data_IF_813728396996
#
_entry.id   IF_813728396996
#
_cell.length_a   1.000
_cell.length_b   1.000
_cell.length_c   1.000
_cell.angle_alpha   90.00
_cell.angle_beta   90.00
_cell.angle_gamma   90.00
#
_symmetry.space_group_name_H-M   'P 1'
#
loop_
_entity.id
_entity.type
_entity.pdbx_description
1 polymer ?
#
# COMPACT_ATOMS: atom_id res chain seq x y z
N UNK A 1 3.76 -16.41 -22.07
CA UNK A 1 2.72 -15.41 -22.16
C UNK A 1 3.06 -15.53 -20.13
N UNK A 2 3.24 -14.29 -19.72
CA UNK A 2 3.66 -14.28 -17.94
C UNK A 2 1.97 -14.11 -17.47
N UNK A 3 2.00 -14.43 -16.30
CA UNK A 3 0.70 -15.08 -15.74
C UNK A 3 0.06 -14.16 -15.46
N UNK A 4 -1.29 -13.56 -15.90
CA UNK A 4 -2.10 -12.64 -15.68
C UNK A 4 -2.58 -12.19 -14.28
N UNK A 5 -2.19 -11.64 -13.10
CA UNK A 5 -2.58 -11.30 -11.62
C UNK A 5 -4.11 -11.30 -11.97
N UNK A 6 -5.00 -10.83 -12.24
CA UNK A 6 -6.83 -11.16 -12.71
C UNK A 6 -6.95 -12.63 -12.02
N UNK A 7 -6.01 -13.43 -12.75
CA UNK A 7 -6.70 -15.05 -11.89
C UNK A 7 -5.87 -15.69 -10.81
N UNK A 8 -4.59 -14.73 -10.15
CA UNK A 8 -4.71 -14.93 -8.64
C UNK A 8 -6.18 -14.09 -7.51
N UNK A 9 -6.59 -13.60 -8.26
CA UNK A 9 -7.49 -12.37 -7.68
C UNK A 9 -8.66 -13.08 -7.81
N UNK A 10 -8.97 -13.85 -8.97
CA UNK A 10 -10.25 -14.81 -9.40
C UNK A 10 -10.14 -16.06 -8.19
N UNK A 11 -8.93 -16.36 -7.80
CA UNK A 11 -9.03 -17.51 -6.54
C UNK A 11 -9.22 -16.64 -4.89
N UNK A 12 -8.41 -15.32 -5.13
CA UNK A 12 -8.64 -14.84 -3.65
C UNK A 12 -10.20 -14.86 -3.37
N UNK A 13 -10.59 -14.19 -4.06
CA UNK A 13 -12.19 -14.03 -4.67
C UNK A 13 -12.90 -14.62 -4.34
N UNK A 14 -12.70 -15.75 -4.76
CA UNK A 14 -13.61 -17.34 -4.57
C UNK A 14 -13.12 -17.98 -2.74
N UNK A 15 -11.67 -18.02 -2.31
CA UNK A 15 -11.13 -17.97 -1.05
C UNK A 15 -12.19 -16.95 -0.34
N UNK A 16 -12.33 -15.65 -0.36
CA UNK A 16 -12.66 -14.91 0.61
C UNK A 16 -14.43 -15.03 0.69
N UNK A 17 -15.14 -15.04 -0.59
CA UNK A 17 -16.75 -15.59 -0.18
C UNK A 17 -16.65 -17.30 0.48
N UNK A 18 -15.48 -17.86 0.39
CA UNK A 18 -15.80 -19.22 1.74
C UNK A 18 -15.42 -19.00 2.66
N UNK A 19 -14.57 -17.32 3.33
CA UNK A 19 -14.40 -17.06 4.61
C UNK A 19 -15.81 -16.38 5.16
N UNK A 20 -16.20 -14.70 4.17
CA UNK A 20 -17.01 -14.38 4.68
C UNK A 20 -18.07 -14.46 4.85
N UNK A 21 -18.93 -15.92 4.72
CA UNK A 21 -20.40 -16.27 4.90
C UNK A 21 -21.07 -15.99 6.29
N UNK A 22 -21.92 -15.64 5.89
CA UNK A 22 -23.04 -15.15 6.97
C UNK A 22 -23.25 -16.60 8.16
N UNK A 23 -23.19 -17.71 7.37
CA UNK A 23 -23.14 -18.88 8.62
C UNK A 23 -21.57 -19.56 8.54
N UNK A 24 -20.72 -19.36 9.06
CA UNK A 24 -19.38 -19.43 8.84
C UNK A 24 -19.37 -21.43 8.87
N UNK A 25 -18.28 -21.67 8.12
CA UNK A 25 -18.14 -23.26 8.12
C UNK A 25 -17.08 -23.51 8.91
N UNK A 26 -17.42 -24.73 9.61
CA UNK A 26 -16.79 -25.43 10.28
C UNK A 26 -15.27 -25.39 10.08
N UNK A 27 -14.04 -25.56 10.70
CA UNK A 27 -12.61 -25.05 9.97
C UNK A 27 -12.56 -26.47 9.48
N UNK A 28 -13.06 -27.79 9.55
CA UNK A 28 -12.55 -28.80 8.81
C UNK A 28 -13.18 -28.94 7.32
N UNK A 29 -14.56 -28.05 7.30
CA UNK A 29 -15.37 -27.85 5.92
C UNK A 29 -14.75 -26.95 5.36
N UNK A 30 -14.46 -25.88 5.95
CA UNK A 30 -13.82 -24.51 5.18
C UNK A 30 -12.53 -24.86 4.17
N UNK A 31 -11.73 -25.58 5.35
CA UNK A 31 -10.32 -26.35 4.31
C UNK A 31 -10.54 -27.16 3.72
N UNK A 32 -11.20 -28.07 3.16
CA UNK A 32 -11.45 -29.26 2.34
C UNK A 32 -12.72 -28.22 1.16
N UNK A 33 -14.16 -27.29 1.34
CA UNK A 33 -14.01 -26.30 0.18
C UNK A 33 -12.49 -25.57 -0.54
N UNK A 34 -11.78 -24.84 0.73
CA UNK A 34 -10.75 -24.12 0.06
C UNK A 34 -9.58 -24.91 -0.77
N UNK A 35 -10.07 -26.06 -0.26
CA UNK A 35 -8.81 -26.92 -1.61
C UNK A 35 -9.07 -27.48 -2.60
N UNK A 36 -10.72 -27.58 -2.53
CA UNK A 36 -11.34 -28.51 -3.76
C UNK A 36 -11.56 -26.41 -4.72
N UNK A 37 -11.63 -25.52 -4.43
CA UNK A 37 -11.63 -24.34 -4.68
C UNK A 37 -10.40 -24.33 -5.75
N UNK A 38 -9.02 -24.34 -4.90
CA UNK A 38 -7.68 -24.14 -5.25
C UNK A 38 -7.63 -25.49 -6.49
N UNK A 39 -7.88 -26.50 -5.95
CA UNK A 39 -7.33 -27.63 -6.86
C UNK A 39 -8.21 -27.69 -8.15
N UNK A 40 -9.27 -26.47 -8.58
CA UNK A 40 -10.34 -26.77 -9.40
C UNK A 40 -9.60 -25.22 -10.00
N UNK A 41 -9.12 -24.38 -9.66
CA UNK A 41 -8.21 -23.51 -10.08
C UNK A 41 -6.80 -23.66 -10.70
N UNK A 42 -5.97 -24.26 -9.74
CA UNK A 42 -4.96 -25.09 -10.61
C UNK A 42 -5.53 -25.79 -11.97
N UNK A 43 -6.11 -27.01 -11.87
CA UNK A 43 -6.78 -27.23 -13.08
C UNK A 43 -6.94 -26.37 -14.54
N UNK A 44 -8.18 -25.51 -13.95
CA UNK A 44 -8.24 -24.30 -15.04
C UNK A 44 -7.48 -23.65 -15.49
N UNK A 45 -5.94 -22.96 -14.91
CA UNK A 45 -5.25 -22.37 -15.64
C UNK A 45 -3.69 -23.06 -15.76
N UNK A 46 -4.12 -24.62 -15.51
CA UNK A 46 -2.84 -25.48 -15.78
C UNK A 46 -1.87 -24.96 -17.23
N UNK A 47 -2.33 -24.96 -18.22
CA UNK A 47 -1.79 -24.62 -19.42
C UNK A 47 -0.70 -23.57 -19.48
N UNK A 48 -1.18 -22.28 -19.01
CA UNK A 48 -0.71 -21.39 -18.48
C UNK A 48 0.58 -21.29 -17.61
N UNK A 49 0.45 -21.97 -16.03
CA UNK A 49 1.20 -22.33 -15.27
C UNK A 49 1.84 -23.26 -15.56
N UNK A 50 1.95 -24.38 -16.40
CA UNK A 50 3.24 -25.38 -17.16
C UNK A 50 3.69 -24.72 -18.25
N UNK A 51 3.56 -23.32 -18.90
CA UNK A 51 4.21 -22.55 -20.15
C UNK A 51 5.41 -21.84 -19.21
N UNK A 52 6.43 -22.46 -20.38
CA UNK A 52 7.87 -22.14 -20.17
C UNK A 52 8.27 -20.38 -20.04
N UNK A 53 6.80 -19.56 -20.03
CA UNK A 53 7.29 -18.42 -19.77
C UNK A 53 6.86 -17.63 -18.78
N UNK A 54 5.78 -18.74 -17.63
CA UNK A 54 5.79 -18.00 -16.01
C UNK A 54 6.87 -18.53 -14.89
N UNK A 55 6.55 -17.95 -14.08
CA UNK A 55 7.93 -18.08 -13.08
C UNK A 55 6.71 -18.32 -12.16
N UNK A 56 7.41 -19.70 -11.88
CA UNK A 56 6.44 -20.78 -10.92
C UNK A 56 6.57 -19.75 -9.12
N UNK A 57 7.59 -19.65 -9.05
CA UNK A 57 7.89 -19.06 -7.66
C UNK A 57 7.53 -17.26 -7.54
N UNK A 58 7.70 -16.73 -8.46
CA UNK A 58 6.58 -15.80 -8.57
C UNK A 58 4.89 -15.69 -8.13
N UNK A 59 4.36 -16.87 -8.99
CA UNK A 59 3.21 -16.94 -8.92
C UNK A 59 2.84 -17.57 -7.11
N UNK A 60 3.63 -18.81 -6.91
CA UNK A 60 3.41 -19.69 -5.98
C UNK A 60 3.53 -18.53 -4.64
N UNK A 61 4.63 -17.95 -4.56
CA UNK A 61 4.76 -16.76 -3.17
C UNK A 61 4.00 -15.85 -3.60
N UNK A 62 3.32 -15.21 -4.82
CA UNK A 62 2.29 -14.26 -4.70
C UNK A 62 1.41 -14.96 -3.96
N UNK A 63 0.46 -15.91 -4.11
CA UNK A 63 0.11 -17.08 -3.32
C UNK A 63 -0.25 -17.28 -1.90
N UNK A 64 1.23 -17.11 -1.58
CA UNK A 64 1.70 -17.39 0.00
C UNK A 64 2.70 -16.35 0.18
N UNK A 65 2.08 -14.96 0.38
CA UNK A 65 2.99 -14.20 0.51
C UNK A 65 3.52 -13.64 2.09
N UNK A 66 3.01 -14.14 2.88
CA UNK A 66 3.69 -14.96 4.77
C UNK A 66 5.01 -15.48 4.21
N UNK A 67 5.01 -15.76 3.25
CA UNK A 67 6.70 -17.27 2.94
C UNK A 67 7.57 -16.03 2.53
N UNK A 68 7.16 -14.91 1.77
CA UNK A 68 7.95 -14.29 1.44
C UNK A 68 8.83 -13.44 2.26
N UNK A 69 9.71 -13.77 3.32
CA UNK A 69 10.44 -13.32 4.65
C UNK A 69 11.34 -12.22 4.22
N UNK A 70 12.18 -12.47 2.64
CA UNK A 70 13.37 -12.00 2.00
C UNK A 70 13.50 -10.77 1.66
N UNK A 71 12.12 -10.55 1.05
CA UNK A 71 11.77 -8.65 1.27
C UNK A 71 11.44 -8.11 1.89
N UNK A 72 12.06 -6.98 2.41
CA UNK A 72 11.18 -6.27 3.46
C UNK A 72 10.74 -4.60 2.49
N UNK A 73 9.50 -4.27 2.81
CA UNK A 73 9.29 -3.26 2.30
C UNK A 73 9.13 -2.18 3.13
N UNK A 74 10.46 -1.16 3.32
CA UNK A 74 10.58 0.00 4.11
C UNK A 74 9.67 1.12 3.90
N UNK A 75 8.95 1.73 4.92
CA UNK A 75 7.56 2.50 4.43
C UNK A 75 6.64 1.91 3.75
N UNK A 76 6.16 1.33 4.12
CA UNK A 76 4.81 0.32 3.11
C UNK A 76 4.07 0.00 3.86
N UNK A 77 3.65 0.15 5.29
CA UNK A 77 3.14 -0.50 6.32
C UNK A 77 1.89 0.20 6.08
N UNK A 78 0.27 -0.14 6.74
CA UNK A 78 -0.79 0.03 6.67
C UNK A 78 -0.58 1.51 6.61
N UNK A 79 -0.31 2.48 7.22
CA UNK A 79 -0.45 3.62 7.08
C UNK A 79 0.39 4.53 6.10
N UNK A 80 1.64 4.14 5.94
CA UNK A 80 2.76 4.33 4.81
C UNK A 80 2.11 4.14 2.96
N UNK A 81 1.44 2.79 3.27
CA UNK A 81 0.83 2.53 1.66
C UNK A 81 -0.71 2.70 1.50
N UNK A 82 -1.04 3.32 2.70
CA UNK A 82 -2.19 4.53 2.96
C UNK A 82 -1.83 5.40 1.58
N UNK A 83 -1.10 6.51 2.23
CA UNK A 83 -0.51 7.60 1.62
C UNK A 83 -0.12 7.54 0.28
N UNK A 84 0.72 6.32 0.14
CA UNK A 84 0.54 5.86 -1.27
C UNK A 84 -0.02 5.67 -2.04
N UNK A 85 -1.51 5.12 -1.60
CA UNK A 85 -2.53 5.11 -2.11
C UNK A 85 -3.37 6.43 -2.56
N UNK A 86 -3.59 7.06 -1.84
CA UNK A 86 -3.91 8.35 -1.72
C UNK A 86 -3.53 9.00 -2.62
N UNK A 87 -2.14 9.42 -2.75
CA UNK A 87 -0.85 9.89 -3.63
C UNK A 87 -1.06 9.14 -5.43
N UNK A 88 -1.18 8.20 -5.18
CA UNK A 88 -1.02 7.43 -6.63
C UNK A 88 -2.16 7.50 -7.51
N UNK A 89 -3.59 7.28 -6.72
CA UNK A 89 -4.83 7.50 -7.34
C UNK A 89 -5.41 8.89 -7.05
N UNK A 90 -4.40 10.37 -6.69
CA UNK A 90 -4.94 11.35 -6.02
C UNK A 90 -6.14 11.75 -5.66
N UNK A 91 -6.37 11.20 -4.99
CA UNK A 91 -7.94 10.72 -3.98
C UNK A 91 -8.15 12.66 -3.40
N UNK A 92 -9.36 12.66 -4.08
CA UNK A 92 -10.92 13.83 -3.21
C UNK A 92 -10.11 13.55 -1.59
N UNK A 93 -10.07 14.69 -0.96
CA UNK A 93 -10.45 14.14 1.04
C UNK A 93 -11.78 13.23 1.01
N UNK A 94 -12.58 13.31 0.51
CA UNK A 94 -14.07 12.36 0.67
C UNK A 94 -13.28 11.36 0.53
N UNK A 95 -13.01 11.08 -0.54
CA UNK A 95 -12.13 9.23 -1.36
C UNK A 95 -10.91 8.78 0.03
N UNK A 96 -10.20 9.76 0.50
CA UNK A 96 -9.28 9.95 1.47
C UNK A 96 -9.84 9.55 2.82
N UNK A 97 -10.81 10.09 3.29
CA UNK A 97 -11.49 9.93 4.44
C UNK A 97 -12.23 8.79 4.50
N UNK A 98 -12.83 8.13 3.64
CA UNK A 98 -13.34 6.80 2.94
C UNK A 98 -12.56 5.78 3.30
N UNK A 99 -11.32 6.01 2.55
CA UNK A 99 -10.01 5.35 2.50
C UNK A 99 -9.42 4.94 4.22
N UNK A 100 -9.24 6.08 4.89
CA UNK A 100 -9.01 5.88 5.93
C UNK A 100 -9.43 5.68 7.34
N UNK A 101 -10.98 5.13 7.22
CA UNK A 101 -11.61 3.91 7.66
C UNK A 101 -11.50 2.58 8.48
N UNK A 102 -10.36 2.04 8.07
CA UNK A 102 -9.75 0.71 8.53
C UNK A 102 -9.46 1.41 9.51
N UNK A 103 -8.41 2.46 9.96
CA UNK A 103 -7.79 3.35 11.53
C UNK A 103 -8.74 2.84 12.36
N UNK A 104 -10.40 3.21 12.37
CA UNK A 104 -11.47 3.99 13.31
C UNK A 104 -12.90 2.32 13.39
N UNK A 105 -12.90 2.58 11.90
CA UNK A 105 -13.92 1.09 11.92
C UNK A 105 -13.25 -0.01 11.54
N UNK A 106 -12.33 -0.96 12.07
CA UNK A 106 -11.80 -2.35 11.14
C UNK A 106 -13.03 -3.55 11.34
N UNK A 107 -14.06 -3.14 11.81
CA UNK A 107 -15.23 -3.98 11.62
C UNK A 107 -15.91 -3.90 10.12
N UNK A 108 -15.48 -2.69 9.40
CA UNK A 108 -15.95 -2.58 7.79
C UNK A 108 -14.41 -2.86 7.18
N UNK A 109 -13.68 -3.67 7.75
CA UNK A 109 -12.86 -4.03 7.22
C UNK A 109 -10.93 -3.11 7.00
N UNK A 110 -10.16 -4.32 6.36
CA UNK A 110 -9.23 -3.47 6.40
C UNK A 110 -8.70 -2.34 5.91
N UNK A 111 -7.44 -1.80 5.20
CA UNK A 111 -7.31 -1.19 4.60
C UNK A 111 -7.80 -1.18 2.67
N UNK A 112 -7.33 -2.45 3.13
CA UNK A 112 -7.72 -3.20 1.12
C UNK A 112 -9.45 -2.90 0.96
N UNK A 113 -10.09 -3.33 1.91
CA UNK A 113 -11.49 -3.35 1.65
C UNK A 113 -11.94 -2.13 1.35
N UNK A 114 -10.79 -0.93 2.12
CA UNK A 114 -11.19 0.40 2.07
C UNK A 114 -10.76 1.08 1.15
N UNK A 115 -9.94 0.32 0.16
CA UNK A 115 -9.64 0.82 -1.32
C UNK A 115 -10.32 0.30 -2.10
N UNK A 116 -10.99 -1.11 -2.14
CA UNK A 116 -11.78 -1.64 -3.14
C UNK A 116 -13.09 -0.60 -2.71
N UNK A 117 -13.46 -0.34 -1.95
CA UNK A 117 -14.59 0.75 -1.62
C UNK A 117 -14.44 1.86 -2.24
N UNK A 118 -13.57 2.86 -2.10
CA UNK A 118 -12.95 3.93 -2.43
C UNK A 118 -12.70 3.99 -4.15
N UNK A 119 -12.22 3.19 -4.43
CA UNK A 119 -12.24 2.98 -6.21
C UNK A 119 -13.59 2.57 -6.91
N UNK A 120 -14.54 2.19 -6.25
CA UNK A 120 -15.58 1.57 -6.69
C UNK A 120 -16.72 2.98 -5.91
N UNK A 121 -16.46 4.13 -5.43
CA UNK A 121 -16.83 4.78 -5.25
C UNK A 121 -16.74 5.95 -6.36
N UNK A 122 -15.50 5.94 -6.86
CA UNK A 122 -14.35 6.96 -7.75
C UNK A 122 -15.66 6.45 -9.35
N UNK A 123 -15.65 5.21 -9.50
CA UNK A 123 -16.00 4.74 -10.96
C UNK A 123 -17.93 5.19 -10.75
N UNK A 124 -18.14 4.81 -9.52
CA UNK A 124 -19.85 5.31 -9.94
C UNK A 124 -19.48 7.00 -10.08
N UNK A 125 -18.91 8.21 -9.78
CA UNK A 125 -18.73 8.87 -9.99
C UNK A 125 -17.97 9.79 -11.44
N UNK A 126 -17.95 8.60 -12.01
CA UNK A 126 -17.09 8.97 -13.36
C UNK A 126 -15.80 9.31 -13.63
N UNK A 127 -15.41 8.81 -12.23
CA UNK A 127 -13.74 9.23 -12.68
C UNK A 127 -12.83 8.01 -13.23
N UNK A 128 -11.65 8.34 -13.48
CA UNK A 128 -10.83 7.46 -14.76
C UNK A 128 -10.26 6.87 -13.79
N UNK A 129 -10.85 5.60 -13.89
CA UNK A 129 -10.64 4.14 -13.45
C UNK A 129 -9.93 3.56 -14.82
N UNK A 130 -9.39 1.74 -13.88
CA UNK A 130 -9.03 0.99 -15.35
C UNK A 130 -9.64 0.21 -15.81
N UNK A 131 -9.68 -0.01 -17.12
CA UNK A 131 -10.66 -0.97 -17.98
C UNK A 131 -10.29 -2.41 -17.49
N UNK A 132 -11.13 -3.25 -17.56
CA UNK A 132 -10.84 -4.85 -17.77
C UNK A 132 -9.56 -5.51 -18.43
N UNK A 133 -9.18 -5.12 -18.83
CA UNK A 133 -8.32 -4.98 -20.22
C UNK A 133 -6.98 -4.50 -19.55
N UNK A 134 -6.98 -3.45 -19.16
CA UNK A 134 -5.55 -2.97 -18.75
C UNK A 134 -5.11 -3.62 -17.69
N UNK A 135 -6.14 -4.41 -16.40
CA UNK A 135 -6.12 -4.85 -15.18
C UNK A 135 -5.38 -6.17 -15.73
N UNK A 136 -6.16 -6.90 -16.75
CA UNK A 136 -5.67 -8.13 -17.54
C UNK A 136 -4.46 -8.14 -18.29
N UNK A 137 -3.66 -7.13 -18.22
CA UNK A 137 -2.21 -7.15 -18.56
C UNK A 137 -1.11 -6.67 -17.82
N UNK A 138 -1.79 -6.72 -16.74
CA UNK A 138 -0.98 -6.89 -15.09
C UNK A 138 -0.37 -8.58 -15.09
N UNK A 139 0.38 -8.75 -14.91
CA UNK A 139 1.01 -9.87 -14.58
C UNK A 139 1.91 -10.07 -13.08
N UNK A 140 2.04 -11.81 -12.71
CA UNK A 140 2.38 -11.31 -11.50
C UNK A 140 3.89 -11.41 -11.39
N UNK A 141 4.13 -11.58 -12.76
CA UNK A 141 5.61 -11.38 -12.81
C UNK A 141 6.29 -9.67 -12.89
N UNK A 142 5.38 -9.03 -13.32
CA UNK A 142 5.63 -7.51 -13.29
C UNK A 142 5.49 -6.61 -12.19
N UNK A 143 4.64 -7.46 -11.30
CA UNK A 143 4.46 -7.49 -10.02
C UNK A 143 5.93 -7.57 -9.31
N UNK A 144 6.16 -8.33 -9.29
CA UNK A 144 7.02 -9.32 -8.51
C UNK A 144 8.40 -8.70 -8.37
N UNK A 145 8.88 -8.56 -9.80
CA UNK A 145 10.24 -7.64 -9.82
C UNK A 145 9.91 -6.54 -9.58
N UNK A 146 8.96 -5.74 -9.59
CA UNK A 146 8.77 -4.26 -9.15
C UNK A 146 8.85 -4.53 -7.22
N UNK A 147 7.84 -5.17 -7.08
CA UNK A 147 8.15 -5.57 -5.41
C UNK A 147 9.71 -6.08 -5.07
N UNK A 148 10.44 -6.76 -5.59
CA UNK A 148 11.61 -6.93 -5.74
C UNK A 148 12.73 -5.74 -5.59
N UNK A 149 12.49 -5.16 -6.76
CA UNK A 149 13.35 -3.42 -6.96
C UNK A 149 12.91 -2.79 -5.77
N UNK A 150 12.00 -2.91 -4.97
CA UNK A 150 11.81 -2.02 -4.25
C UNK A 150 12.07 -2.61 -2.74
N UNK A 151 12.33 -3.71 -2.55
CA UNK A 151 12.68 -4.39 -1.44
C UNK A 151 13.92 -4.51 -1.51
N UNK A 152 14.98 -4.46 -2.64
CA UNK A 152 16.49 -4.36 -3.15
C UNK A 152 16.72 -3.22 -2.31
N UNK A 153 15.98 -1.73 -2.39
CA UNK A 153 16.11 -0.54 -1.69
C UNK A 153 16.12 -0.10 -0.08
N UNK A 154 15.29 -1.59 0.42
CA UNK A 154 15.36 -1.37 1.60
C UNK A 154 15.89 -2.14 2.62
N UNK A 155 16.54 -1.42 3.57
CA UNK A 155 17.18 -1.78 4.62
C UNK A 155 17.56 -3.04 5.20
N UNK A 156 15.71 -3.87 6.06
CA UNK A 156 15.94 -4.45 5.90
C UNK A 156 15.50 -5.80 5.71
N UNK A 157 15.57 -5.62 4.53
CA UNK A 157 15.48 -6.99 3.02
C UNK A 157 17.04 -7.33 3.67
N UNK A 158 16.65 -8.97 2.58
CA UNK A 158 17.92 -9.78 2.94
C UNK A 158 19.34 -9.11 2.21
N UNK A 159 20.45 -9.75 2.67
CA UNK A 159 21.72 -9.22 1.86
C UNK A 159 21.83 -9.50 -0.03
N UNK A 160 20.85 -11.24 0.19
CA UNK A 160 21.08 -11.15 -1.31
C UNK A 160 20.54 -10.25 -2.32
N UNK A 161 18.58 -10.12 -1.66
CA UNK A 161 17.90 -8.99 -2.13
C UNK A 161 18.58 -7.72 -2.38
N UNK A 162 19.19 -6.92 -0.83
CA UNK A 162 19.85 -6.08 -1.27
C UNK A 162 20.92 -6.14 -2.03
N UNK A 163 21.87 -7.06 -2.71
CA UNK A 163 22.70 -7.02 -3.64
C UNK A 163 22.15 -6.60 -5.31
N UNK A 164 21.19 -7.18 -5.47
CA UNK A 164 19.62 -6.60 -6.29
C UNK A 164 19.66 -5.30 -6.78
N UNK A 165 19.94 -4.05 -6.24
CA UNK A 165 20.06 -2.65 -6.04
C UNK A 165 21.27 -2.32 -7.37
N UNK A 166 20.20 -1.69 -7.98
CA UNK A 166 21.60 -0.92 -8.64
C UNK A 166 22.03 0.68 -8.19
N UNK A 167 23.42 0.70 -8.57
CA UNK A 167 24.06 2.22 -7.52
C UNK A 167 23.20 2.98 -8.33
N UNK A 168 23.40 3.40 -9.34
CA UNK A 168 22.76 4.69 -9.82
C UNK A 168 21.28 4.99 -10.00
N UNK A 169 20.52 3.58 -9.50
CA UNK A 169 18.57 3.69 -9.65
C UNK A 169 18.08 4.32 -8.64
N UNK A 170 17.40 5.70 -8.36
CA UNK A 170 16.61 5.93 -7.67
C UNK A 170 15.34 5.08 -7.36
N UNK A 171 14.79 4.58 -6.63
CA UNK A 171 14.12 3.70 -6.25
C UNK A 171 12.78 4.15 -5.75
N UNK A 172 12.13 5.09 -6.95
CA UNK A 172 10.41 5.67 -6.69
C UNK A 172 9.61 4.37 -6.64
N UNK A 173 9.64 4.14 -5.38
CA UNK A 173 8.32 2.71 -5.10
C UNK A 173 6.78 3.59 -5.17
N UNK A 174 7.12 4.80 -5.29
CA UNK A 174 5.18 5.23 -5.06
C UNK A 174 5.49 5.33 -6.33
N UNK A 175 6.00 5.61 -7.84
CA UNK A 175 5.67 5.60 -9.15
C UNK A 175 5.45 4.02 -9.86
N UNK A 176 6.38 2.89 -8.99
CA UNK A 176 6.35 2.18 -9.12
C UNK A 176 5.16 1.38 -8.82
N UNK A 177 4.50 1.65 -7.33
CA UNK A 177 3.25 1.01 -7.59
C UNK A 177 1.63 1.41 -8.07
N UNK A 178 2.51 3.14 -8.00
CA UNK A 178 1.44 4.06 -8.46
C UNK A 178 1.06 3.25 -10.04
N UNK A 179 2.02 2.74 -10.92
CA UNK A 179 1.80 2.49 -12.38
C UNK A 179 1.19 1.20 -11.93
N UNK A 180 0.69 0.46 -11.07
CA UNK A 180 -0.06 -0.70 -11.08
C UNK A 180 -1.64 -0.12 -10.54
N UNK A 181 -1.44 0.61 -9.35
CA UNK A 181 -2.75 1.69 -8.62
C UNK A 181 -3.56 1.62 -9.88
N UNK A 182 -3.04 2.68 -10.99
CA UNK A 182 -3.68 3.35 -12.24
C UNK A 182 -4.36 2.20 -13.31
N UNK A 183 -3.75 0.69 -13.34
CA UNK A 183 -3.74 -0.32 -14.14
C UNK A 183 -4.84 -0.99 -13.24
N UNK A 184 -5.27 -1.14 -12.09
CA UNK A 184 -5.49 -2.68 -11.19
C UNK A 184 -7.15 -1.66 -11.32
N UNK A 185 -7.89 -2.85 -11.39
CA UNK A 185 -9.73 -2.72 -11.13
C UNK A 185 -9.84 -2.56 -9.44
N UNK A 186 -10.88 -2.09 -8.95
CA UNK A 186 -11.33 -2.03 -7.07
C UNK A 186 -10.27 -3.38 -6.78
N UNK A 187 -11.07 -4.10 -7.15
CA UNK A 187 -11.24 -5.55 -7.29
C UNK A 187 -9.51 -6.34 -6.81
N UNK A 188 -8.29 -5.86 -8.27
CA UNK A 188 -7.52 -6.18 -8.17
C UNK A 188 -6.82 -5.44 -7.02
N UNK A 189 -6.91 -4.12 -7.03
CA UNK A 189 -5.82 -3.10 -6.44
C UNK A 189 -5.97 -3.91 -4.33
N UNK A 190 -7.52 -4.38 -4.28
CA UNK A 190 -7.52 -5.22 -3.00
C UNK A 190 -6.18 -6.05 -2.86
N UNK A 191 -6.50 -6.92 -3.69
CA UNK A 191 -5.78 -8.04 -3.67
C UNK A 191 -4.19 -7.73 -3.68
N UNK A 192 -3.75 -6.78 -4.43
CA UNK A 192 -2.45 -5.87 -4.12
C UNK A 192 -2.17 -5.10 -3.03
N UNK A 193 -2.70 -4.55 -2.82
CA UNK A 193 -2.94 -4.10 -1.36
C UNK A 193 -2.61 -4.69 -0.25
N UNK A 194 -3.09 -6.34 -0.09
CA UNK A 194 -2.93 -7.14 0.56
C UNK A 194 -1.69 -8.11 0.12
N UNK A 195 -1.36 -7.99 -0.49
CA UNK A 195 -0.27 -8.73 -1.35
C UNK A 195 1.21 -7.88 -0.76
N UNK A 196 0.78 -6.43 -0.88
CA UNK A 196 2.15 -5.63 -0.37
C UNK A 196 2.32 -5.73 1.02
N UNK A 197 1.23 -5.35 1.71
CA UNK A 197 0.93 -5.97 2.99
C UNK A 197 1.22 -7.31 3.90
N UNK A 198 1.66 -8.19 2.93
CA UNK A 198 1.94 -9.76 2.87
C UNK A 198 1.01 -10.22 3.50
N UNK A 199 -0.38 -9.86 3.67
CA UNK A 199 -1.70 -10.32 4.46
C UNK A 199 -2.72 -10.92 3.86
N UNK A 200 -3.92 -11.88 3.91
CA UNK A 200 -4.49 -11.71 2.49
C UNK A 200 -5.80 -11.95 3.68
N UNK A 201 -5.70 -11.45 4.63
CA UNK A 201 -6.91 -11.80 5.73
C UNK A 201 -7.46 -12.78 6.09
N UNK A 202 -8.24 -12.71 7.36
CA UNK A 202 -8.61 -13.92 8.48
C UNK A 202 -9.42 -15.33 7.17
N UNK A 203 -8.76 -16.34 7.27
CA UNK A 203 -9.09 -16.97 6.60
C UNK A 203 -8.66 -17.79 4.90
N UNK A 204 -8.25 -16.64 4.68
CA UNK A 204 -7.79 -17.14 3.36
C UNK A 204 -6.44 -17.35 3.11
N UNK A 205 -5.98 -18.62 3.33
CA UNK A 205 -4.66 -19.13 2.88
C UNK A 205 -4.66 -20.16 1.70
N UNK A 206 -3.54 -20.07 1.03
CA UNK A 206 -3.21 -21.17 -0.03
C UNK A 206 -3.06 -22.43 0.62
N UNK A 207 -3.73 -23.50 0.62
CA UNK A 207 -3.35 -24.81 1.21
C UNK A 207 -1.45 -25.28 1.48
N UNK A 208 -0.93 -25.58 2.33
CA UNK A 208 0.15 -25.96 2.64
C UNK A 208 0.30 -27.33 1.53
N UNK A 209 -0.19 -28.09 2.21
CA UNK A 209 -0.45 -29.51 1.06
C UNK A 209 -1.60 -30.04 0.53
N UNK A 210 -1.25 -29.97 -0.47
CA UNK A 210 -2.75 -30.23 -1.90
C UNK A 210 -2.92 -31.52 -1.42
N UNK A 211 -3.29 -32.28 -0.86
CA UNK A 211 -3.49 -33.76 -0.73
C UNK A 211 -4.03 -34.57 -1.78
N UNK A 212 -3.35 -34.84 -2.53
CA UNK A 212 -3.95 -35.22 -3.98
C UNK A 212 -4.32 -36.80 -3.91
N UNK A 213 -6.18 -36.71 -4.41
CA UNK A 213 -6.35 -38.55 -4.82
C UNK A 213 -5.92 -39.24 -5.56
N UNK A 214 -5.51 -40.29 -5.74
CA UNK A 214 -5.02 -41.25 -6.66
C UNK A 214 -5.36 -40.84 -8.25
N UNK A 215 -6.26 -40.14 -9.19
CA UNK A 215 -7.04 -39.40 -9.54
C UNK A 215 -6.77 -38.21 -9.95
N UNK A 216 -5.97 -37.57 -9.18
CA UNK A 216 -5.46 -36.19 -9.31
C UNK A 216 -3.84 -36.31 -10.55
N UNK A 217 -3.77 -36.82 -11.44
CA UNK A 217 -2.37 -36.61 -12.23
C UNK A 217 -2.43 -35.27 -12.84
N UNK A 218 -3.39 -34.17 -12.51
CA UNK A 218 -3.68 -33.10 -13.02
C UNK A 218 -2.34 -31.10 -12.06
N UNK A 219 -2.17 -31.57 -10.80
CA UNK A 219 -1.49 -30.44 -10.53
C UNK A 219 -0.05 -29.93 -11.82
N UNK A 220 -0.30 -28.65 -11.51
CA UNK A 220 0.72 -27.94 -12.39
C UNK A 220 2.12 -27.93 -11.96
N UNK A 221 3.23 -27.89 -12.61
CA UNK A 221 4.61 -28.11 -12.50
C UNK A 221 4.73 -26.80 -11.09
N UNK A 222 4.64 -26.30 -10.76
CA UNK A 222 4.47 -25.06 -9.60
C UNK A 222 4.01 -25.75 -8.37
N UNK A 223 3.19 -27.20 -8.16
CA UNK A 223 2.73 -27.93 -6.84
C UNK A 223 3.55 -28.55 -6.68
N UNK A 224 3.96 -28.43 -5.16
CA UNK A 224 4.87 -29.82 -4.72
C UNK A 224 3.87 -30.57 -4.35
N UNK A 225 3.96 -31.95 -4.75
CA UNK A 225 2.96 -32.98 -4.29
C UNK A 225 3.62 -33.95 -3.01
N UNK A 226 2.67 -34.05 -1.71
CA UNK A 226 2.90 -34.85 -0.69
C UNK A 226 1.92 -35.79 -0.85
N UNK A 227 2.86 -37.22 -1.66
CA UNK A 227 1.35 -38.20 -1.41
C UNK A 227 1.32 -38.92 -0.14
N UNK A 228 0.38 -38.94 0.76
CA UNK A 228 0.15 -39.61 1.70
C UNK A 228 -0.60 -40.88 1.43
N UNK A 229 0.53 -41.94 1.53
CA UNK A 229 0.14 -43.10 0.81
C UNK A 229 -0.47 -43.87 2.32
N UNK A 230 -1.77 -44.55 1.98
CA UNK A 230 -2.42 -44.89 3.32
C UNK A 230 -1.82 -46.31 2.94
N UNK A 231 -1.17 -46.53 4.11
CA UNK A 231 -0.52 -48.02 4.51
C UNK A 231 -1.71 -48.79 5.04
N UNK A 232 -2.99 -48.95 4.59
CA UNK A 232 -3.54 -50.21 4.65
C UNK A 232 -2.91 -51.48 3.92
N UNK A 233 -2.28 -51.84 4.20
CA UNK A 233 -1.84 -53.55 3.82
C UNK A 233 -3.73 -53.96 3.87
N UNK A 234 -3.96 -54.86 3.50
CA UNK A 234 -5.00 -55.71 3.64
C UNK A 234 -4.48 -56.40 4.38
N UNK A 235 -4.48 -57.33 5.39
CA UNK A 235 -4.01 -58.48 6.33
C UNK A 235 -3.71 -59.63 5.09
N UNK A 236 -2.57 -59.95 5.13
CA UNK A 236 -2.86 -60.86 3.92
C UNK A 236 -3.32 -62.12 4.39
N UNK A 237 -4.35 -62.26 3.54
CA UNK A 237 -4.92 -63.49 3.96
C UNK A 237 -4.40 -65.54 2.99
N UNK A 238 -3.51 -65.35 3.90
CA UNK A 238 -2.52 -66.48 4.03
C UNK A 238 -4.40 -67.78 3.70
N UNK A 239 -4.65 -68.59 2.90
CA UNK A 239 -5.33 -69.61 3.07
C UNK A 239 -4.89 -71.09 3.61
N UNK A 240 -4.50 -71.34 4.64
CA UNK A 240 -4.19 -72.65 4.77
C UNK A 240 -4.84 -73.70 4.85
N UNK A 241 -5.14 -73.91 3.92
CA UNK A 241 -5.84 -74.91 3.48
C UNK A 241 -7.84 -74.83 4.26
N UNK A 242 -7.84 -76.04 3.74
CA UNK A 242 -9.83 -76.03 3.55
C UNK A 242 -10.62 -76.12 4.87
N UNK A 243 -11.38 -74.33 5.53
CA UNK A 243 -11.96 -74.51 6.50
C UNK A 243 -11.83 -73.96 7.86
N UNK A 244 -10.87 -72.88 8.05
CA UNK A 244 -10.60 -71.79 8.32
C UNK A 244 -10.25 -70.58 8.22
N UNK A 245 -10.88 -69.53 8.73
CA UNK A 245 -10.05 -68.01 8.79
C UNK A 245 -9.57 -67.07 10.04
N UNK A 246 -8.45 -67.08 9.99
CA UNK A 246 -8.59 -65.71 11.51
C UNK A 246 -7.74 -64.98 10.55
N UNK A 247 -7.90 -63.73 11.67
CA UNK A 247 -6.99 -62.16 11.31
C UNK A 247 -5.64 -62.51 12.11
N UNK A 248 -4.55 -62.18 11.23
CA UNK A 248 -3.44 -61.49 12.40
C UNK A 248 -3.46 -60.27 12.81
N UNK A 249 -3.01 -60.10 14.26
CA UNK A 249 -2.93 -58.95 14.91
C UNK A 249 -2.25 -58.12 14.44
N UNK A 250 -2.69 -56.39 14.33
CA UNK A 250 -2.04 -55.76 13.53
C UNK A 250 -0.98 -54.92 14.27
N UNK A 251 0.06 -55.12 14.27
CA UNK A 251 1.84 -54.91 14.51
C UNK A 251 1.66 -53.44 14.42
N UNK A 252 2.07 -53.24 15.85
CA UNK A 252 2.11 -51.29 15.87
C UNK A 252 3.51 -50.85 14.70
N UNK A 253 3.34 -50.82 12.90
CA UNK A 253 4.47 -49.97 13.01
C UNK A 253 5.16 -48.98 13.64
N UNK A 254 6.43 -48.92 13.90
CA UNK A 254 7.73 -47.79 14.34
C UNK A 254 8.30 -47.02 13.06
N UNK A 255 8.17 -46.21 12.92
CA UNK A 255 8.48 -45.51 11.51
C UNK A 255 9.97 -45.62 11.40
N UNK A 256 10.93 -46.46 11.27
CA UNK A 256 12.33 -46.50 11.02
C UNK A 256 12.36 -45.97 9.42
N UNK A 257 13.43 -45.03 9.37
CA UNK A 257 14.07 -44.22 8.02
C UNK A 257 14.89 -45.49 7.46
N UNK A 258 14.75 -44.88 5.86
CA UNK A 258 15.60 -46.30 4.89
C UNK A 258 16.98 -45.44 5.26
N UNK A 259 17.92 -46.16 4.59
CA UNK A 259 19.35 -46.12 5.27
C UNK A 259 20.29 -45.06 3.38
N UNK A 260 21.19 -44.34 4.18
CA UNK A 260 22.35 -43.62 3.60
C UNK A 260 23.48 -44.80 3.32
N UNK A 261 23.91 -44.57 2.34
CA UNK A 261 25.09 -45.71 1.90
C UNK A 261 26.56 -44.77 2.48
N UNK A 262 27.42 -45.52 2.53
CA UNK A 262 28.66 -45.33 2.92
C UNK A 262 29.72 -45.12 2.55
N UNK A 263 30.34 -43.36 3.15
CA UNK A 263 31.97 -43.53 2.80
C UNK A 263 32.19 -42.68 4.54
N UNK A 264 33.22 -43.39 5.12
CA UNK A 264 34.96 -42.99 5.32
C UNK A 264 34.84 -41.97 6.09
N UNK A 265 35.88 -42.21 7.27
CA UNK A 265 36.43 -41.73 8.39
C UNK A 265 37.65 -41.18 6.99
N UNK A 266 38.45 -39.40 8.17
CA UNK A 266 38.66 -39.59 9.61
C UNK A 266 38.02 -38.56 10.24
N UNK A 267 38.66 -38.26 11.48
CA UNK A 267 39.03 -37.60 12.76
C UNK A 267 40.32 -37.79 12.99
N UNK A 268 41.02 -36.75 13.80
CA UNK A 268 41.08 -35.85 14.84
C UNK A 268 41.26 -34.44 14.98
N UNK A 269 40.83 -33.57 16.24
CA UNK A 269 41.12 -32.60 17.03
C UNK A 269 41.91 -31.70 16.47
N UNK A 270 41.36 -30.57 16.96
CA UNK A 270 42.28 -30.27 17.81
C UNK A 270 41.63 -28.72 18.58
N UNK A 271 41.64 -28.49 20.07
CA UNK A 271 40.70 -27.33 21.14
C UNK A 271 41.39 -26.46 21.46
N UNK A 272 41.03 -24.80 21.46
CA UNK A 272 41.51 -24.18 22.32
C UNK A 272 40.12 -23.05 22.47
N UNK A 273 40.21 -22.47 23.78
CA UNK A 273 39.28 -22.14 24.51
C UNK A 273 39.68 -20.60 25.49
N UNK A 274 39.01 -19.71 25.87
CA UNK A 274 38.87 -18.84 27.05
C UNK A 274 38.68 -17.40 26.70
N UNK A 275 37.93 -16.36 27.76
CA UNK A 275 38.31 -15.14 28.40
C UNK A 275 38.08 -14.23 27.09
N UNK A 276 37.06 -13.56 27.05
CA UNK A 276 35.69 -12.91 28.63
C UNK A 276 36.38 -11.92 29.42
N UNK A 277 35.83 -11.02 30.23
CA UNK A 277 35.76 -9.91 31.41
C UNK A 277 36.51 -8.97 30.80
N UNK A 278 36.41 -7.58 31.47
CA UNK A 278 34.76 -7.17 31.64
C UNK A 278 34.79 -5.34 31.32
N UNK A 279 33.39 -4.99 31.64
CA UNK A 279 33.20 -3.16 31.36
C UNK A 279 32.11 -2.96 32.05
N UNK A 280 31.40 -3.19 33.12
CA UNK A 280 30.55 -2.74 34.06
C UNK A 280 31.48 -1.40 34.13
N UNK A 281 30.00 -0.29 35.26
CA UNK A 281 28.87 0.44 34.88
C UNK A 281 28.92 2.04 35.34
N UNK A 282 27.91 2.52 35.49
CA UNK A 282 26.70 2.43 36.29
C UNK A 282 25.64 3.94 35.91
N UNK A 283 24.42 3.42 36.17
CA UNK A 283 23.86 4.54 36.89
C UNK A 283 22.12 4.47 36.26
N UNK A 284 21.07 4.58 37.24
CA UNK A 284 20.30 5.45 38.10
C UNK A 284 19.29 6.51 37.02
N UNK A 285 17.64 7.13 37.32
CA UNK A 285 17.04 6.76 38.40
C UNK A 285 15.53 6.34 37.98
N UNK A 286 14.83 6.07 38.76
CA UNK A 286 13.55 5.45 38.40
C UNK A 286 12.09 6.61 38.39
N UNK A 287 11.34 5.73 38.02
CA UNK A 287 9.51 6.15 38.44
C UNK A 287 8.66 6.46 38.37
N UNK A 288 7.65 6.75 37.57
CA UNK A 288 6.44 6.97 37.38
C UNK A 288 5.53 7.11 39.04
N UNK A 289 4.77 8.13 38.94
CA UNK A 289 3.47 8.25 39.72
C UNK A 289 2.74 9.58 39.13
N UNK A 290 1.37 9.52 38.36
CA UNK A 290 -0.17 9.04 39.00
C UNK A 290 -0.36 10.20 39.93
N UNK A 291 -1.17 11.12 39.50
CA UNK A 291 -2.70 11.42 39.87
C UNK A 291 -3.97 11.62 38.97
N UNK A 292 -4.82 10.88 39.22
CA UNK A 292 -6.29 11.39 38.68
C UNK A 292 -6.94 11.98 39.76
N UNK A 293 -7.70 13.17 39.07
CA UNK A 293 -8.74 13.91 39.88
C UNK A 293 -10.20 13.69 39.00
N UNK A 294 -11.57 13.71 39.84
CA UNK A 294 -12.61 13.28 39.71
C UNK A 294 -14.05 13.92 40.41
N UNK A 295 -14.42 14.69 39.65
CA UNK A 295 -16.00 14.87 40.64
C UNK A 295 -16.12 16.64 39.74
N UNK A 296 -17.41 17.14 40.02
CA UNK A 296 -18.64 16.09 39.44
C UNK A 296 -19.80 16.82 38.63
N UNK A 297 -20.42 16.05 38.27
CA UNK A 297 -22.04 16.51 37.09
C UNK A 297 -22.91 17.55 38.04
N UNK A 298 -23.10 18.47 37.20
CA UNK A 298 -25.07 18.93 37.54
C UNK A 298 -25.67 19.33 36.26
N UNK A 299 -26.98 18.93 36.56
CA UNK A 299 -28.08 18.90 35.54
C UNK A 299 -29.53 19.87 35.65
N UNK A 300 -30.12 20.44 34.47
CA UNK A 300 -31.34 21.13 34.16
C UNK A 300 -31.24 21.46 32.79
N UNK A 301 -32.01 21.19 31.96
CA UNK A 301 -33.79 20.91 31.87
C UNK A 301 -35.13 22.19 31.56
N UNK A 302 -34.71 22.43 30.09
CA UNK A 302 -36.18 22.45 29.29
C UNK A 302 -36.47 23.70 28.53
N UNK A 303 -37.52 23.83 28.04
CA UNK A 303 -38.44 24.81 27.40
C UNK A 303 -38.32 25.92 26.23
N UNK A 304 -39.21 26.18 25.08
CA UNK A 304 -38.71 27.59 24.71
C UNK A 304 -38.81 27.71 23.50
N UNK A 305 -40.00 27.44 22.73
CA UNK A 305 -40.31 28.34 20.95
C UNK A 305 -41.34 29.44 21.49
N UNK A 306 -41.36 30.29 20.15
CA UNK A 306 -41.52 30.23 19.07
C UNK A 306 -40.42 31.40 18.34
N UNK A 307 -40.32 31.01 16.73
CA UNK A 307 -41.07 32.09 15.92
C UNK A 307 -40.50 33.92 15.90
N UNK A 308 -39.02 33.93 15.15
CA UNK A 308 -39.09 35.07 13.80
C UNK A 308 -38.66 35.09 12.58
N UNK A 309 -39.15 34.82 11.64
CA UNK A 309 -39.02 35.17 10.07
C UNK A 309 -38.39 36.12 9.77
N UNK A 310 -36.83 35.80 9.75
CA UNK A 310 -35.78 36.90 8.96
C UNK A 310 -35.47 36.24 7.26
N UNK A 311 -35.35 37.47 6.89
CA UNK A 311 -34.84 37.15 5.38
C UNK A 311 -33.72 36.08 4.95
N UNK A 312 -33.56 35.45 3.41
CA UNK A 312 -32.61 34.33 3.29
C UNK A 312 -31.25 35.65 3.85
N UNK A 313 -30.87 35.64 4.30
CA UNK A 313 -29.22 36.48 4.58
C UNK A 313 -28.57 35.81 3.14
N UNK A 314 -27.65 36.46 3.01
CA UNK A 314 -26.39 36.09 2.35
C UNK A 314 -25.48 34.93 2.60
N UNK A 315 -25.33 33.83 2.21
CA UNK A 315 -24.32 33.09 2.53
C UNK A 315 -22.93 33.54 2.41
N UNK A 316 -22.45 33.66 3.71
CA UNK A 316 -20.93 34.39 4.15
C UNK A 316 -20.13 33.70 3.63
N UNK A 317 -19.59 33.77 2.14
CA UNK A 317 -18.54 32.98 1.69
C UNK A 317 -17.37 33.03 2.68
N UNK A 318 -16.84 31.71 3.04
CA UNK A 318 -15.76 31.68 4.29
C UNK A 318 -14.74 32.44 3.54
N UNK A 319 -14.11 32.69 4.09
CA UNK A 319 -12.54 33.25 3.90
C UNK A 319 -11.40 32.44 3.44
N UNK A 320 -10.55 32.35 2.77
CA UNK A 320 -9.65 31.14 2.42
C UNK A 320 -8.85 31.22 3.46
N UNK A 321 -8.55 29.60 3.43
CA UNK A 321 -7.67 28.64 4.42
C UNK A 321 -6.19 28.78 4.42
N UNK A 322 -5.88 29.64 5.88
CA UNK A 322 -4.50 30.01 5.70
C UNK A 322 -3.74 28.67 6.82
N UNK A 323 -3.65 27.65 6.59
CA UNK A 323 -3.04 26.55 7.22
C UNK A 323 -1.49 26.83 7.71
N UNK A 324 -0.65 27.92 7.83
CA UNK A 324 0.15 27.33 8.17
C UNK A 324 0.21 26.86 9.58
N UNK A 325 0.80 25.72 9.59
CA UNK A 325 0.82 25.21 10.92
C UNK A 325 2.15 23.78 11.14
N UNK A 326 2.65 23.72 12.19
CA UNK A 326 3.85 22.97 12.08
C UNK A 326 4.81 22.82 11.44
N UNK A 327 6.18 23.54 10.95
CA UNK A 327 7.26 23.42 10.33
C UNK A 327 8.00 21.74 10.83
N UNK A 328 7.77 20.77 9.89
CA UNK A 328 8.69 19.61 10.23
C UNK A 328 10.21 19.58 8.91
N UNK A 329 9.87 20.43 8.09
CA UNK A 329 10.93 20.36 7.01
C UNK A 329 12.01 20.48 8.26
N UNK A 330 13.04 19.37 7.65
CA UNK A 330 14.78 19.62 7.99
C UNK A 330 15.75 20.28 7.42
N UNK A 331 15.20 21.13 6.06
CA UNK A 331 15.56 22.13 5.85
C UNK A 331 14.73 23.70 6.67
N UNK A 332 16.07 24.33 6.91
CA UNK A 332 15.38 25.53 7.74
C UNK A 332 14.54 26.15 7.13
N UNK A 333 13.26 26.98 8.10
CA UNK A 333 12.66 28.17 7.46
C UNK A 333 13.31 29.04 5.81
N UNK A 334 14.79 29.67 6.75
CA UNK A 334 15.72 30.35 5.77
C UNK A 334 15.94 29.61 4.58
N UNK A 335 16.46 28.21 4.52
CA UNK A 335 16.85 27.68 3.54
C UNK A 335 16.11 26.64 2.87
N UNK A 336 14.60 26.07 3.13
CA UNK A 336 13.81 25.72 2.48
C UNK A 336 12.72 26.47 1.54
N UNK A 337 13.42 26.09 0.05
CA UNK A 337 12.69 27.04 -1.35
C UNK A 337 11.41 26.93 -1.44
N UNK A 338 10.14 26.71 -0.46
CA UNK A 338 9.18 26.65 -0.36
C UNK A 338 8.76 27.59 0.26
N UNK A 339 9.80 28.13 1.86
CA UNK A 339 9.05 29.03 2.47
C UNK A 339 8.57 30.78 2.24
N UNK A 340 8.92 31.01 1.00
CA UNK A 340 8.37 32.33 0.83
C UNK A 340 7.61 32.05 -0.40
N UNK A 341 6.86 30.87 -0.80
CA UNK A 341 5.85 31.01 -1.79
C UNK A 341 4.77 30.69 -1.39
N UNK A 342 3.46 31.65 -2.71
CA UNK A 342 2.26 31.42 -1.91
C UNK A 342 1.57 30.28 -3.43
N UNK A 343 1.33 29.19 -3.21
CA UNK A 343 0.65 28.17 -3.80
C UNK A 343 -0.58 28.26 -4.38
N UNK A 344 -0.79 27.91 -5.53
CA UNK A 344 -2.20 27.97 -6.86
C UNK A 344 -2.96 26.91 -6.65
N UNK A 345 -3.79 26.22 -6.13
CA UNK A 345 -4.13 25.04 -6.41
C UNK A 345 -5.16 24.73 -7.83
N UNK A 346 -4.53 23.93 -8.49
CA UNK A 346 -5.61 23.59 -9.42
C UNK A 346 -6.59 22.80 -8.75
N UNK A 347 -7.91 23.13 -9.45
CA UNK A 347 -9.19 22.37 -8.99
C UNK A 347 -9.13 20.44 -9.09
N UNK A 348 -8.55 20.30 -10.05
CA UNK A 348 -8.65 19.10 -9.79
C UNK A 348 -6.90 18.52 -8.77
N UNK A 349 -6.82 18.71 -8.18
CA UNK A 349 -5.34 18.78 -6.87
C UNK A 349 -5.81 19.64 -5.59
N UNK A 350 -6.02 20.73 -5.84
CA UNK A 350 -6.91 21.89 -4.45
C UNK A 350 -7.31 20.96 -3.20
N UNK A 351 -8.10 19.73 -3.62
CA UNK A 351 -9.16 18.55 -3.01
C UNK A 351 -8.15 17.52 -2.41
N UNK A 352 -6.74 17.22 -2.67
CA UNK A 352 -6.18 16.34 -2.29
C UNK A 352 -5.34 16.46 -1.35
N UNK A 353 -5.62 15.48 -0.09
CA UNK A 353 -4.94 15.64 1.08
C UNK A 353 -3.31 15.52 1.39
N UNK A 354 -3.01 14.64 0.38
CA UNK A 354 -1.54 14.15 0.73
C UNK A 354 -0.69 15.81 -0.27
N UNK A 355 -1.56 16.43 -0.72
CA UNK A 355 -0.95 17.67 -1.05
C UNK A 355 -1.36 18.59 0.17
N UNK A 356 -2.38 18.64 0.27
CA UNK A 356 -2.94 20.16 1.12
C UNK A 356 -3.01 19.67 2.72
N UNK A 357 -2.72 18.74 3.04
CA UNK A 357 -2.28 18.14 4.50
C UNK A 357 -0.98 17.71 4.97
N UNK A 358 -0.23 17.24 3.91
CA UNK A 358 0.80 16.75 4.27
C UNK A 358 1.67 17.21 3.64
N UNK A 359 2.06 16.99 2.31
CA UNK A 359 3.04 18.36 1.50
C UNK A 359 2.98 19.64 1.97
N UNK A 360 2.15 20.27 1.80
CA UNK A 360 2.31 22.01 1.96
C UNK A 360 2.15 22.40 3.37
N UNK A 361 1.76 22.00 4.00
CA UNK A 361 2.14 22.07 5.66
C UNK A 361 3.45 21.74 6.08
N UNK A 362 3.48 20.44 5.52
CA UNK A 362 5.36 20.13 6.58
C UNK A 362 6.25 21.12 5.93
N UNK A 363 6.33 21.88 4.61
CA UNK A 363 7.14 23.09 4.68
C UNK A 363 6.72 24.30 4.89
N UNK A 364 5.46 24.13 6.16
CA UNK A 364 4.88 25.84 6.70
C UNK A 364 4.39 26.68 5.17
N UNK A 365 3.85 25.98 4.06
CA UNK A 365 3.79 26.65 2.56
C UNK A 365 2.52 27.20 2.52
N UNK A 366 2.22 28.82 2.48
CA UNK A 366 0.36 28.81 2.20
C UNK A 366 0.35 28.85 0.98
N UNK A 367 -0.88 28.30 1.06
CA UNK A 367 -1.73 27.86 -0.84
C UNK A 367 -2.86 28.37 -0.53
N UNK A 368 -3.94 28.63 -1.57
CA UNK A 368 -5.25 29.11 -2.10
C UNK A 368 -5.45 28.35 -3.61
N UNK A 369 -6.84 27.89 -3.11
CA UNK A 369 -7.66 27.06 -3.66
C UNK A 369 -8.55 27.35 -4.85
N UNK A 370 -8.81 28.77 -4.18
CA UNK A 370 -9.58 29.35 -4.83
C UNK A 370 -9.44 30.67 -5.71
N UNK A 371 -9.34 31.04 -7.00
CA UNK A 371 -8.81 32.00 -7.74
C UNK A 371 -9.30 33.42 -7.77
N UNK A 372 -10.12 33.53 -6.95
CA UNK A 372 -10.80 34.66 -6.21
C UNK A 372 -9.89 35.50 -5.23
N UNK A 373 -9.34 34.59 -4.76
CA UNK A 373 -8.62 34.84 -3.63
C UNK A 373 -7.17 35.33 -3.94
N UNK A 374 -6.70 35.15 -5.08
CA UNK A 374 -5.55 36.12 -6.10
C UNK A 374 -5.67 37.75 -6.19
N UNK A 375 -7.28 37.82 -6.58
CA UNK A 375 -7.36 39.16 -6.59
C UNK A 375 -8.10 40.21 -5.41
N UNK A 376 -7.96 39.57 -3.91
CA UNK A 376 -8.53 39.66 -2.95
C UNK A 376 -7.25 40.96 -2.29
N UNK A 377 -7.87 41.97 -1.93
CA UNK A 377 -6.92 42.73 -1.15
C UNK A 377 -6.33 42.25 -0.13
N UNK A 378 -7.50 41.37 0.75
CA UNK A 378 -6.06 40.80 2.22
C UNK A 378 -5.40 39.70 2.15
N UNK A 379 -4.90 39.09 0.45
CA UNK A 379 -3.83 38.65 0.28
C UNK A 379 -2.91 38.54 0.97
N UNK A 380 -2.09 37.85 1.75
CA UNK A 380 -0.79 38.76 1.63
C UNK A 380 0.44 38.62 0.84
N UNK A 381 0.74 39.99 0.77
CA UNK A 381 1.60 39.94 -0.17
C UNK A 381 3.16 40.28 -0.02
N UNK A 382 3.38 39.69 1.48
CA UNK A 382 4.96 39.53 1.79
C UNK A 382 4.92 38.32 3.16
N UNK A 383 5.96 37.55 3.12
CA UNK A 383 6.28 36.91 4.06
C UNK A 383 6.18 36.92 5.29
N UNK A 384 5.37 36.43 6.38
CA UNK A 384 5.92 37.58 7.79
C UNK A 384 7.16 36.95 8.43
N UNK A 385 7.70 36.26 8.06
CA UNK A 385 9.34 35.61 8.64
C UNK A 385 10.11 36.36 8.40
N UNK A 386 10.20 36.58 6.53
CA UNK A 386 11.72 36.80 5.98
C UNK A 386 10.81 38.47 5.20
N UNK A 387 9.62 38.88 5.14
CA UNK A 387 9.69 40.33 4.97
C UNK A 387 10.02 40.01 3.30
N UNK A 388 10.28 39.28 2.75
CA UNK A 388 10.35 39.33 1.33
C UNK A 388 8.98 38.94 0.81
N UNK A 389 8.77 39.53 -0.60
CA UNK A 389 7.30 39.17 -1.21
C UNK A 389 6.79 37.87 -1.65
N UNK A 390 5.98 37.51 -1.59
CA UNK A 390 5.70 35.81 -2.19
C UNK A 390 5.68 35.52 -3.33
N UNK A 391 6.38 34.85 -4.29
CA UNK A 391 7.04 33.81 -5.20
C UNK A 391 5.13 33.29 -5.86
N UNK A 392 4.10 34.01 -6.77
CA UNK A 392 3.13 33.24 -7.01
C UNK A 392 3.40 32.20 -7.89
N UNK A 393 2.95 30.71 -7.09
CA UNK A 393 2.80 29.22 -8.21
C UNK A 393 1.62 28.89 -8.06
N UNK A 394 1.13 28.17 -9.12
CA UNK A 394 0.20 27.78 -9.77
C UNK A 394 1.26 26.37 -9.75
N UNK A 395 0.44 25.14 -9.10
CA UNK A 395 0.57 23.85 -8.73
C UNK A 395 -0.94 22.94 -9.78
N UNK A 396 -0.38 22.29 -11.12
CA UNK A 396 -1.28 21.95 -11.95
C UNK A 396 -1.16 20.12 -11.91
N UNK A 397 -1.83 19.34 -12.29
CA UNK A 397 -1.59 17.91 -12.83
C UNK A 397 -1.22 17.99 -14.12
N UNK A 398 -0.38 17.77 -14.94
CA UNK A 398 -0.21 17.60 -16.56
C UNK A 398 -0.25 16.36 -16.73
N UNK A 399 -0.68 15.48 -16.32
CA UNK A 399 -1.71 14.25 -16.67
C UNK A 399 -3.42 14.57 -16.78
N UNK A 400 -3.35 16.13 -16.97
CA UNK A 400 -4.59 16.05 -16.71
C UNK A 400 -4.50 17.68 -18.12
N UNK A 401 -4.51 17.49 -18.77
CA UNK A 401 -3.98 18.57 -20.00
C UNK A 401 -5.57 19.81 -20.17
N UNK A 402 -6.55 19.24 -20.69
CA UNK A 402 -7.58 20.22 -20.59
C UNK A 402 -7.60 20.86 -19.36
N UNK A 403 -7.90 20.18 -18.02
CA UNK A 403 -8.13 20.81 -17.07
C UNK A 403 -7.40 21.93 -16.48
N UNK A 404 -5.63 21.27 -17.05
CA UNK A 404 -5.27 22.49 -16.72
C UNK A 404 -4.67 23.72 -17.25
N UNK A 405 -5.03 23.43 -19.17
CA UNK A 405 -5.20 24.92 -20.24
C UNK A 405 -6.71 25.51 -19.61
N UNK A 406 -7.40 25.12 -18.98
CA UNK A 406 -8.59 25.50 -18.62
C UNK A 406 -8.23 26.54 -17.30
N UNK A 407 -7.37 25.97 -16.44
CA UNK A 407 -7.21 26.54 -15.24
C UNK A 407 -5.78 27.39 -15.61
N UNK A 408 -5.33 27.61 -16.40
CA UNK A 408 -4.11 28.86 -16.57
C UNK A 408 -5.23 29.45 -17.23
N UNK A 409 -5.92 29.02 -18.41
CA UNK A 409 -6.79 29.91 -19.11
C UNK A 409 -7.66 31.33 -18.17
N UNK A 410 -8.13 30.49 -17.32
CA UNK A 410 -8.87 31.38 -16.05
C UNK A 410 -7.95 32.10 -14.85
N UNK A 411 -6.26 31.48 -14.43
CA UNK A 411 -4.99 32.71 -14.05
C UNK A 411 -5.74 34.00 -15.17
N UNK A 412 -5.11 33.84 -16.48
CA UNK A 412 -4.67 34.50 -17.34
C UNK A 412 -5.64 35.28 -17.27
N UNK A 413 -7.00 35.46 -17.53
CA UNK A 413 -8.19 36.26 -17.03
C UNK A 413 -8.43 37.26 -16.42
N UNK A 414 -7.50 37.03 -15.11
CA UNK A 414 -7.18 37.78 -13.55
C UNK A 414 -6.51 39.19 -13.77
N UNK A 415 -6.09 39.11 -14.84
CA UNK A 415 -4.97 40.21 -15.24
C UNK A 415 -4.31 40.85 -13.96
N UNK A 416 -3.30 39.89 -13.63
CA UNK A 416 -2.60 40.40 -12.13
C UNK A 416 -2.19 41.49 -12.44
N UNK A 417 -1.84 42.45 -11.48
CA UNK A 417 -0.86 43.75 -11.94
C UNK A 417 0.06 43.70 -10.20
N UNK A 418 1.32 44.18 -10.33
CA UNK A 418 2.29 44.79 -9.48
C UNK A 418 1.89 46.44 -9.21
N UNK A 419 2.17 46.38 -7.76
CA UNK A 419 1.72 47.98 -7.27
C UNK A 419 2.69 49.31 -7.72
N UNK A 420 2.83 49.34 -9.53
CA UNK A 420 3.26 49.64 -10.21
C UNK A 420 2.62 49.55 -11.84
N UNK A 421 1.54 49.28 -11.68
CA UNK A 421 0.49 48.94 -12.76
C UNK A 421 0.99 47.58 -13.80
N UNK A 422 2.80 47.72 -13.69
CA UNK A 422 2.95 46.04 -14.55
C UNK A 422 2.57 44.47 -14.28
N UNK A 423 2.55 44.07 -14.92
CA UNK A 423 2.06 42.69 -14.81
C UNK A 423 2.66 41.76 -13.92
N UNK A 424 1.54 41.04 -12.86
CA UNK A 424 2.15 39.95 -11.89
C UNK A 424 2.06 38.43 -13.04
N UNK A 425 3.27 38.06 -13.41
CA UNK A 425 3.32 36.33 -13.57
C UNK A 425 2.82 35.83 -12.30
N UNK A 426 2.55 34.21 -12.95
CA UNK A 426 2.15 33.66 -12.15
C UNK A 426 2.82 32.60 -12.88
N UNK A 427 3.77 31.83 -11.96
CA UNK A 427 4.83 30.51 -12.67
C UNK A 427 4.09 29.25 -12.18
N UNK A 428 4.00 28.34 -13.54
CA UNK A 428 3.78 27.49 -13.22
C UNK A 428 4.24 25.55 -13.36
N UNK A 429 3.80 25.29 -12.31
CA UNK A 429 4.89 23.66 -12.44
C UNK A 429 3.67 22.62 -12.41
N UNK A 430 4.34 21.59 -12.30
CA UNK A 430 3.82 20.25 -12.07
C UNK A 430 3.78 19.97 -10.55
N UNK A 431 2.45 19.70 -9.93
CA UNK A 431 2.69 19.78 -8.56
C UNK A 431 3.92 18.62 -7.34
N UNK A 432 3.93 17.48 -8.46
CA UNK A 432 5.34 16.71 -7.81
C UNK A 432 6.88 17.60 -7.59
N UNK A 433 6.96 18.67 -8.00
CA UNK A 433 7.89 19.54 -7.74
C UNK A 433 8.10 19.92 -6.04
N UNK A 434 6.97 19.68 -5.31
CA UNK A 434 7.09 19.55 -3.68
C UNK A 434 7.38 18.03 -3.36
N UNK A 435 7.40 17.07 -4.02
CA UNK A 435 7.58 15.49 -3.47
C UNK A 435 9.35 15.55 -4.31
N UNK A 436 9.71 15.90 -5.14
CA UNK A 436 11.13 15.67 -5.36
C UNK A 436 11.93 16.97 -3.75
N UNK A 437 10.98 17.92 -3.69
CA UNK A 437 11.69 19.11 -2.29
C UNK A 437 12.05 17.85 -1.15
N UNK A 438 10.55 17.47 -1.05
CA UNK A 438 10.62 16.38 0.24
C UNK A 438 11.33 15.42 -0.06
N UNK A 439 11.85 14.74 -0.92
CA UNK A 439 13.32 13.74 -1.24
C UNK A 439 14.26 14.31 -0.52
N UNK A 440 14.46 16.09 -1.18
CA UNK A 440 15.84 16.52 -0.34
C UNK A 440 15.53 16.93 0.50
N UNK A 441 14.88 17.15 1.75
CA UNK A 441 13.93 17.77 2.81
C UNK A 441 14.54 16.14 3.15
N UNK A 442 14.84 15.04 3.08
CA UNK A 442 15.14 13.72 3.42
C UNK A 442 16.78 13.55 3.09
N UNK A 443 17.55 14.17 2.95
CA UNK A 443 18.85 14.16 2.64
C UNK A 443 18.79 13.54 1.23
N UNK A 444 17.97 13.05 0.30
CA UNK A 444 17.92 12.72 -0.92
C UNK A 444 18.85 13.66 -1.72
N UNK A 445 20.19 13.79 -1.92
CA UNK A 445 20.58 14.20 -3.01
C UNK A 445 20.10 13.79 -4.79
N UNK A 446 19.33 15.06 -5.80
CA UNK A 446 18.86 15.12 -6.98
C UNK A 446 20.20 15.15 -7.99
N UNK A 447 19.98 14.26 -8.45
CA UNK A 447 20.93 14.42 -9.78
C UNK A 447 20.77 15.46 -10.82
N UNK A 448 19.08 15.86 -10.94
CA UNK A 448 18.17 17.16 -11.35
C UNK A 448 18.12 17.79 -11.00
N UNK A 449 17.53 19.13 -11.45
CA UNK A 449 16.91 20.36 -10.75
C UNK A 449 15.72 20.24 -10.54
N UNK A 450 14.82 20.01 -9.31
CA UNK A 450 13.22 20.35 -9.27
C UNK A 450 12.76 21.14 -10.58
N UNK A 451 13.22 22.40 -9.75
CA UNK A 451 13.00 23.73 -10.76
C UNK A 451 12.61 23.67 -11.97
N UNK A 452 13.85 23.11 -12.12
CA UNK A 452 13.75 23.08 -14.65
C UNK A 452 12.74 21.63 -14.27
N UNK A 453 13.42 20.51 -13.78
CA UNK A 453 12.34 18.96 -14.13
C UNK A 453 10.33 19.36 -14.30
N UNK A 454 10.14 20.14 -13.45
CA UNK A 454 8.92 20.28 -13.11
C UNK A 454 8.35 21.45 -13.65
N UNK A 455 9.33 22.09 -14.26
CA UNK A 455 8.40 23.72 -14.84
C UNK A 455 7.66 23.67 -16.02
N UNK A 456 7.04 24.31 -16.45
CA UNK A 456 5.83 23.92 -17.50
C UNK A 456 5.37 25.80 -17.56
N UNK A 457 5.71 26.51 -17.45
CA UNK A 457 5.61 27.91 -18.11
C UNK A 457 4.99 29.30 -17.19
N UNK A 458 4.42 30.10 -17.46
CA UNK A 458 4.05 31.20 -16.62
C UNK A 458 2.98 31.93 -17.24
N UNK A 459 2.19 32.86 -16.13
CA UNK A 459 0.57 33.15 -17.09
C UNK A 459 0.47 34.07 -16.51
#
# INVERSE_FOLDING_TARGET
MPFPFVYVCDLLEDLARLSNRESPLLPKVFHHAATETTLKWLKLHRSRLDAAATDDDAVILTLQPEKRTDRVYEGLDSFGLEQVIARVLNLPRRHFQDLQRWRHEPAKGDLATCVERVMKNMAAENQRIATSAQASAVTVEQIDQSLLRIASHSSGSSAEVRSLALEDEDCDAIEILGNFYRRLTSREAKWLTRLILKDYGPGIKFPDSLICKANHSFLPRCVQVRAEFSSSIPPSLRRDGPGSLRLADAAKSTSNLLPTPPATAPEPVHSTSHKVALGTRLLRSPSTKTQVSISPTERTTDHGSPTRRSKPSELRLSPPIFNGGRSKCQLSEQTCPLANCLFILAPCIATTPWLTENLLPWHGSCFITSLQALSSPNLPRRCPQTGKKYRKIALVEPNRPEQTIEFLKMIGRLNLTRSRGKKQWVEVYDWRILECIAKIDRGKKLDYNPWRRCWMGAV
#
